data_IF_341406098860
#
_entry.id   IF_341406098860
#
_cell.length_a   1.000
_cell.length_b   1.000
_cell.length_c   1.000
_cell.angle_alpha   90.00
_cell.angle_beta   90.00
_cell.angle_gamma   90.00
#
_symmetry.space_group_name_H-M   'P 1'
#
loop_
_entity.id
_entity.type
_entity.pdbx_description
1 polymer ?
#
# COMPACT_ATOMS: atom_id res chain seq x y z
N UNK A 1 30.02 5.88 12.93
CA UNK A 1 29.48 4.48 13.05
C UNK A 1 29.66 4.24 14.90
N UNK A 2 30.36 4.37 15.41
CA UNK A 2 29.72 3.94 17.13
C UNK A 2 28.64 5.04 17.43
N UNK A 3 28.22 6.22 16.98
CA UNK A 3 27.00 6.83 17.20
C UNK A 3 25.70 6.59 16.71
N UNK A 4 26.11 5.63 15.19
CA UNK A 4 24.48 5.21 14.91
C UNK A 4 24.43 3.86 15.05
N UNK A 5 25.22 3.23 15.54
CA UNK A 5 24.83 2.00 16.67
C UNK A 5 24.36 2.57 18.17
N UNK A 6 25.06 3.30 18.98
CA UNK A 6 24.10 4.06 20.32
C UNK A 6 22.89 5.07 19.61
N UNK A 7 22.59 5.26 18.49
CA UNK A 7 21.05 5.24 18.31
C UNK A 7 20.13 4.26 17.60
N UNK A 8 20.88 3.39 17.98
CA UNK A 8 19.75 2.28 17.41
C UNK A 8 19.89 1.17 16.22
N UNK A 9 20.59 1.77 15.59
CA UNK A 9 21.01 1.59 14.09
C UNK A 9 21.84 0.10 14.14
N UNK A 10 21.44 -0.93 13.34
CA UNK A 10 21.83 -1.98 12.99
C UNK A 10 23.09 -1.59 11.77
N UNK A 11 24.30 -1.63 12.29
CA UNK A 11 25.28 -0.93 10.95
C UNK A 11 25.89 -1.82 10.24
N UNK A 12 26.49 -1.66 9.45
CA UNK A 12 26.90 -2.78 8.47
C UNK A 12 28.22 -1.56 7.82
N UNK A 13 29.42 -2.21 7.67
CA UNK A 13 30.44 -1.51 6.79
C UNK A 13 31.19 -1.93 5.95
N UNK A 14 31.20 -1.35 4.46
CA UNK A 14 31.89 -1.75 3.27
C UNK A 14 32.94 -0.68 3.17
N UNK A 15 34.26 -0.77 2.87
CA UNK A 15 35.76 -0.31 2.66
C UNK A 15 35.28 0.44 1.21
N UNK A 16 34.73 0.18 0.30
CA UNK A 16 34.64 0.64 -0.62
C UNK A 16 33.03 0.80 -1.95
N UNK A 17 32.80 0.90 -2.49
CA UNK A 17 31.18 0.73 -3.10
C UNK A 17 31.06 -0.55 -3.90
N UNK A 18 32.09 -1.50 -4.40
CA UNK A 18 31.94 -2.92 -4.43
C UNK A 18 31.45 -3.84 -3.89
N UNK A 19 32.00 -3.63 -2.04
CA UNK A 19 31.89 -4.12 -1.24
C UNK A 19 30.38 -4.15 -0.81
N UNK A 20 30.20 -2.77 -0.64
CA UNK A 20 28.64 -2.20 -0.44
C UNK A 20 28.07 -2.92 -1.41
N UNK A 21 27.89 -2.54 -2.15
CA UNK A 21 27.12 -3.56 -3.30
C UNK A 21 27.02 -5.12 -3.12
N UNK A 22 28.01 -5.56 -2.88
CA UNK A 22 27.74 -7.19 -2.26
C UNK A 22 26.89 -7.04 -1.13
N UNK A 23 27.25 -6.29 -0.18
CA UNK A 23 26.56 -6.72 1.50
C UNK A 23 25.07 -5.63 0.79
N UNK A 24 25.03 -5.49 0.46
CA UNK A 24 23.60 -4.74 -0.30
C UNK A 24 22.88 -5.91 -0.72
N UNK A 25 23.27 -6.94 -1.75
CA UNK A 25 22.43 -7.77 -2.58
C UNK A 25 22.18 -8.78 -1.68
N UNK A 26 23.72 -9.33 -0.12
CA UNK A 26 23.19 -10.46 0.41
C UNK A 26 22.47 -10.51 1.39
N UNK A 27 22.05 -8.71 1.98
CA UNK A 27 20.75 -8.32 2.89
C UNK A 27 20.56 -6.88 2.55
N UNK A 28 19.35 -6.34 1.71
CA UNK A 28 19.18 -5.58 1.74
C UNK A 28 19.10 -4.53 2.68
N UNK A 29 19.67 -3.46 2.57
CA UNK A 29 19.15 -2.24 4.10
C UNK A 29 18.55 -1.24 3.45
N UNK A 30 17.96 -0.31 5.13
CA UNK A 30 17.14 0.72 4.92
C UNK A 30 17.32 1.94 4.27
N UNK A 31 18.68 1.91 4.31
CA UNK A 31 19.52 3.16 4.12
C UNK A 31 20.90 3.15 3.88
N UNK A 32 21.31 3.37 2.59
CA UNK A 32 23.11 3.75 2.40
C UNK A 32 23.21 4.72 2.53
N UNK A 33 24.38 5.06 3.44
CA UNK A 33 25.22 6.54 3.33
C UNK A 33 26.34 5.93 2.61
N UNK A 34 26.79 6.64 1.72
CA UNK A 34 27.65 6.41 0.73
C UNK A 34 28.79 7.88 0.39
N UNK A 35 29.97 7.24 0.72
CA UNK A 35 31.20 8.67 0.46
C UNK A 35 30.80 8.88 -1.28
N UNK A 36 30.86 10.38 -1.81
CA UNK A 36 31.24 10.17 -3.34
C UNK A 36 32.02 9.96 -3.79
N UNK A 37 33.09 10.25 -3.12
CA UNK A 37 35.09 9.60 -3.27
C UNK A 37 35.43 7.95 -2.71
N UNK A 38 35.01 6.81 -3.45
CA UNK A 38 35.63 5.86 -2.88
C UNK A 38 36.75 4.81 -4.18
N UNK A 39 37.58 4.38 -3.16
CA UNK A 39 38.32 3.50 -4.58
C UNK A 39 37.61 2.54 -4.59
N UNK A 40 37.97 1.62 -6.16
CA UNK A 40 36.95 0.61 -6.60
C UNK A 40 35.89 0.87 -7.96
N UNK A 41 35.08 1.47 -7.10
CA UNK A 41 33.54 2.01 -7.23
C UNK A 41 33.16 3.18 -6.48
N UNK A 42 33.27 4.28 -7.31
CA UNK A 42 32.57 6.08 -6.19
C UNK A 42 31.09 5.04 -5.85
N UNK A 43 30.82 6.28 -4.92
CA UNK A 43 29.16 6.54 -4.73
C UNK A 43 28.31 6.62 -5.72
N UNK A 44 28.72 7.63 -6.95
CA UNK A 44 27.67 7.55 -7.88
C UNK A 44 27.33 6.24 -9.07
N UNK A 45 28.53 5.28 -9.52
CA UNK A 45 28.36 4.23 -9.87
C UNK A 45 27.60 3.11 -8.85
N UNK A 46 27.99 3.18 -7.19
CA UNK A 46 27.44 2.44 -6.43
C UNK A 46 25.63 2.55 -6.44
N UNK A 47 25.47 3.88 -6.53
CA UNK A 47 23.85 4.50 -6.44
C UNK A 47 23.46 3.85 -7.92
N UNK A 48 23.78 3.97 -9.00
CA UNK A 48 23.70 3.56 -10.56
C UNK A 48 23.52 1.91 -10.76
N UNK A 49 24.13 1.27 -9.44
CA UNK A 49 24.01 -0.21 -9.75
C UNK A 49 22.92 -0.64 -8.62
N UNK A 50 22.69 -0.36 -7.37
CA UNK A 50 21.83 -0.33 -7.07
C UNK A 50 20.44 -0.19 -6.85
N UNK A 51 20.27 1.35 -8.16
CA UNK A 51 19.17 1.32 -8.56
C UNK A 51 18.64 0.50 -9.83
N UNK A 52 19.70 -0.01 -10.44
CA UNK A 52 19.60 -1.41 -11.54
C UNK A 52 19.09 -2.40 -10.79
N UNK A 53 19.80 -2.81 -10.09
CA UNK A 53 19.33 -4.66 -9.29
C UNK A 53 17.84 -3.90 -8.96
N UNK A 54 16.82 -4.92 -9.18
CA UNK A 54 15.76 -5.17 -8.35
C UNK A 54 15.35 -5.06 -6.48
N UNK A 55 16.37 -5.89 -6.21
CA UNK A 55 16.67 -6.12 -4.76
C UNK A 55 17.22 -5.00 -3.82
N UNK A 56 17.44 -4.43 -4.32
CA UNK A 56 18.37 -2.81 -3.99
C UNK A 56 17.54 -1.29 -4.57
N UNK A 57 16.64 -1.69 -5.85
CA UNK A 57 16.35 -0.40 -6.53
C UNK A 57 15.44 0.88 -5.75
N UNK A 58 14.88 0.68 -4.55
CA UNK A 58 14.24 0.81 -3.72
C UNK A 58 14.64 1.45 -2.30
N UNK A 59 15.94 0.75 -2.25
CA UNK A 59 16.92 1.44 -0.97
C UNK A 59 17.28 2.58 -0.69
N UNK A 60 17.14 3.57 0.32
CA UNK A 60 17.46 4.96 0.53
C UNK A 60 18.37 5.00 0.04
N UNK A 61 19.22 5.98 -0.38
CA UNK A 61 20.97 6.18 -0.54
C UNK A 61 21.18 7.93 0.02
N UNK A 62 21.56 8.14 0.88
CA UNK A 62 22.60 9.28 1.21
C UNK A 62 23.62 9.80 0.65
N UNK A 63 24.24 10.20 0.17
CA UNK A 63 25.59 10.56 -0.40
C UNK A 63 25.85 11.95 0.33
N UNK A 64 27.29 11.10 0.75
CA UNK A 64 27.98 12.28 1.50
C UNK A 64 29.71 13.04 0.97
N UNK A 65 29.32 13.96 0.71
CA UNK A 65 29.99 15.01 -0.46
C UNK A 65 31.03 16.09 0.34
N UNK A 66 32.02 16.33 -0.90
CA UNK A 66 33.05 17.23 -0.32
C UNK A 66 32.03 18.63 -0.15
N UNK A 67 32.42 19.79 0.67
CA UNK A 67 32.27 21.23 0.38
C UNK A 67 32.54 21.74 -1.23
N UNK A 68 32.25 21.98 -2.01
CA UNK A 68 32.47 22.67 -3.46
C UNK A 68 31.72 22.05 -4.77
N UNK A 69 30.98 21.03 -4.73
CA UNK A 69 30.68 20.26 -5.44
C UNK A 69 28.92 20.23 -5.69
N UNK A 70 28.61 21.38 -6.23
CA UNK A 70 27.50 21.84 -6.62
C UNK A 70 27.35 21.13 -7.87
N UNK A 71 27.99 21.12 -8.98
CA UNK A 71 27.66 19.96 -10.51
C UNK A 71 27.30 18.85 -10.15
N UNK A 72 28.10 18.07 -8.89
CA UNK A 72 27.58 17.18 -8.56
C UNK A 72 26.31 16.35 -7.93
N UNK A 73 25.89 17.04 -7.49
CA UNK A 73 24.31 17.15 -6.11
C UNK A 73 23.25 17.05 -7.76
N UNK A 74 23.41 17.98 -8.91
CA UNK A 74 22.66 17.66 -10.00
C UNK A 74 22.75 16.26 -10.43
N UNK A 75 23.69 16.24 -10.65
CA UNK A 75 24.39 14.34 -11.09
C UNK A 75 23.72 13.51 -10.53
N UNK A 76 24.20 13.61 -9.11
CA UNK A 76 23.88 12.82 -8.04
C UNK A 76 21.74 12.71 -7.82
N UNK A 77 20.80 13.72 -7.93
CA UNK A 77 19.88 13.65 -7.97
C UNK A 77 19.29 13.11 -9.21
N UNK A 78 19.66 13.45 -10.57
CA UNK A 78 19.48 12.65 -11.61
C UNK A 78 19.51 11.03 -11.58
N UNK A 79 20.36 10.44 -10.74
CA UNK A 79 20.92 8.90 -10.46
C UNK A 79 20.04 8.78 -9.59
N UNK A 80 19.41 9.29 -8.62
CA UNK A 80 18.13 8.58 -7.97
C UNK A 80 18.79 8.64 -6.47
N UNK A 81 19.29 9.34 -5.82
CA UNK A 81 19.98 9.87 -4.85
C UNK A 81 18.85 10.32 -3.68
N UNK A 82 18.75 10.17 -2.59
CA UNK A 82 17.07 10.71 -1.51
C UNK A 82 17.49 11.85 -1.13
N UNK A 83 18.85 11.86 -0.43
CA UNK A 83 19.85 13.39 0.25
C UNK A 83 20.99 13.19 0.22
N UNK A 84 21.56 14.57 0.57
CA UNK A 84 22.87 14.51 0.14
C UNK A 84 23.60 15.49 1.88
N UNK A 85 24.68 14.90 2.24
CA UNK A 85 25.40 15.81 3.50
C UNK A 85 27.07 16.31 3.02
N UNK A 86 27.10 17.46 3.20
CA UNK A 86 28.29 18.14 2.76
C UNK A 86 29.13 17.75 4.07
N UNK A 87 30.30 17.35 3.67
CA UNK A 87 31.50 17.17 4.64
C UNK A 87 32.01 18.48 5.14
N UNK A 88 32.11 19.15 5.83
CA UNK A 88 31.93 18.28 7.99
C UNK A 88 30.78 18.80 8.30
N UNK A 89 30.24 17.45 8.24
CA UNK A 89 29.03 17.52 9.37
C UNK A 89 29.00 17.07 10.58
N UNK A 90 28.03 17.70 11.32
CA UNK A 90 27.83 16.89 12.73
C UNK A 90 27.00 15.68 12.82
N UNK A 91 26.70 15.00 13.87
CA UNK A 91 26.30 13.88 14.28
C UNK A 91 24.90 13.81 13.98
N UNK A 92 24.19 14.89 14.95
CA UNK A 92 22.64 15.39 14.83
C UNK A 92 22.25 15.45 13.73
N UNK A 93 22.95 16.73 13.36
CA UNK A 93 22.68 16.67 11.38
C UNK A 93 22.57 15.22 10.55
N UNK A 94 23.93 14.69 10.21
CA UNK A 94 23.35 13.32 10.24
C UNK A 94 22.12 12.50 10.49
N UNK A 95 21.64 12.14 11.96
CA UNK A 95 21.21 11.70 12.50
C UNK A 95 19.82 12.46 12.12
N UNK A 96 19.34 13.58 11.95
CA UNK A 96 18.29 13.90 11.67
C UNK A 96 17.61 13.78 10.45
N UNK A 97 19.08 13.67 9.50
CA UNK A 97 18.95 13.45 7.86
C UNK A 97 17.68 12.03 7.51
N UNK A 98 19.22 11.09 8.19
CA UNK A 98 19.10 9.57 8.09
C UNK A 98 17.17 9.30 8.76
N UNK A 99 16.99 9.54 9.53
CA UNK A 99 15.22 9.97 10.51
C UNK A 99 14.51 10.34 9.51
N UNK A 100 14.74 11.29 8.70
CA UNK A 100 13.74 12.02 8.09
C UNK A 100 13.98 11.19 6.31
N UNK A 101 14.60 10.76 5.80
CA UNK A 101 15.25 9.74 4.79
C UNK A 101 14.64 8.16 5.22
N UNK A 102 14.58 7.89 6.39
CA UNK A 102 13.95 6.43 6.66
C UNK A 102 12.50 6.44 6.79
N UNK A 103 11.90 7.95 7.63
CA UNK A 103 10.64 8.31 7.77
C UNK A 103 9.92 8.20 6.42
N UNK A 104 10.16 9.18 5.44
CA UNK A 104 10.20 9.65 4.24
C UNK A 104 9.58 7.92 3.16
N UNK A 105 10.63 6.92 3.13
CA UNK A 105 10.46 5.69 2.74
C UNK A 105 9.94 4.70 3.15
N UNK A 106 9.45 4.96 4.78
CA UNK A 106 7.91 4.39 4.92
C UNK A 106 6.99 4.53 4.90
N UNK A 107 6.58 5.86 4.75
CA UNK A 107 5.19 6.43 4.50
C UNK A 107 5.04 5.90 3.18
N UNK A 108 5.75 6.10 1.88
CA UNK A 108 5.93 6.02 0.65
C UNK A 108 6.18 4.37 0.45
N UNK A 109 6.70 3.95 1.63
CA UNK A 109 6.26 2.16 1.52
C UNK A 109 5.00 1.51 1.99
N UNK A 110 4.57 2.86 2.80
CA UNK A 110 3.35 2.46 4.01
C UNK A 110 2.08 2.47 2.69
N UNK A 111 2.18 3.06 1.36
CA UNK A 111 0.64 3.62 0.67
C UNK A 111 0.63 2.65 -0.41
N UNK A 112 -0.35 2.20 -1.01
CA UNK A 112 -0.55 1.44 -2.33
C UNK A 112 -0.19 2.33 -3.38
N UNK A 113 0.80 1.85 -4.55
CA UNK A 113 1.27 2.62 -5.27
C UNK A 113 0.33 3.01 -6.32
N UNK A 114 -0.97 2.13 -6.62
CA UNK A 114 -2.38 2.40 -7.80
C UNK A 114 -3.00 3.39 -6.90
N UNK A 115 -3.08 3.14 -5.88
CA UNK A 115 -4.41 4.58 -5.84
C UNK A 115 -3.90 5.41 -4.31
N UNK A 116 -2.94 5.42 -3.94
CA UNK A 116 -2.17 6.17 -2.81
C UNK A 116 -3.20 5.73 -1.89
N UNK A 117 -3.94 5.08 -1.22
CA UNK A 117 -4.21 4.91 0.06
C UNK A 117 -3.01 4.04 0.79
N UNK A 118 -3.28 4.11 2.06
CA UNK A 118 -2.95 3.38 2.81
C UNK A 118 -2.57 2.16 2.95
N UNK A 119 -1.46 1.27 2.76
CA UNK A 119 -1.10 0.30 2.50
C UNK A 119 -1.16 -0.82 3.84
N UNK A 120 -1.04 -2.21 3.91
CA UNK A 120 -0.96 -2.90 4.73
C UNK A 120 -0.64 -2.71 6.35
N UNK A 121 0.54 -1.95 6.18
CA UNK A 121 1.61 -1.97 7.56
C UNK A 121 0.80 -0.67 8.27
N UNK A 122 0.10 0.55 7.27
CA UNK A 122 -0.73 1.04 8.21
C UNK A 122 -2.06 1.20 8.50
N UNK A 123 -2.75 -0.05 7.63
CA UNK A 123 -3.89 -0.64 8.07
C UNK A 123 -3.40 -1.57 9.27
N UNK A 124 -3.00 -2.05 9.53
CA UNK A 124 -2.24 -2.80 10.74
C UNK A 124 -1.85 -2.21 11.74
N UNK A 125 -1.04 -1.06 11.78
CA UNK A 125 -0.91 -0.06 12.56
C UNK A 125 -1.93 0.70 13.49
N UNK A 126 -3.41 1.52 12.28
CA UNK A 126 -4.15 1.66 12.95
C UNK A 126 -5.14 0.72 13.75
N UNK A 127 -5.87 -0.72 13.13
CA UNK A 127 -6.59 -1.36 14.03
C UNK A 127 -5.47 -1.65 15.19
N UNK A 128 -4.27 -2.28 15.28
CA UNK A 128 -3.48 -2.36 16.73
C UNK A 128 -3.65 -1.18 17.93
N UNK A 129 -3.25 0.41 17.21
CA UNK A 129 -3.98 1.15 17.73
C UNK A 129 -4.97 1.69 18.52
N UNK A 130 -6.34 1.27 17.56
CA UNK A 130 -7.27 1.55 18.56
C UNK A 130 -7.60 0.01 19.47
N UNK A 131 -6.76 -0.72 18.84
CA UNK A 131 -7.23 -2.45 20.25
C UNK A 131 -6.29 -1.61 21.48
N UNK A 132 -5.18 -1.46 21.31
CA UNK A 132 -4.40 -1.17 22.41
C UNK A 132 -4.99 -0.05 23.18
N UNK A 133 -5.87 1.49 22.53
CA UNK A 133 -6.34 1.84 23.62
C UNK A 133 -7.91 2.16 23.79
N UNK A 134 -7.94 0.41 23.86
CA UNK A 134 -9.47 0.35 24.05
C UNK A 134 -10.84 1.09 23.26
N UNK A 135 -10.36 1.30 21.76
CA UNK A 135 -11.42 2.20 21.10
C UNK A 135 -12.43 1.30 20.22
N UNK A 136 -13.49 1.55 20.20
CA UNK A 136 -14.64 1.02 19.64
C UNK A 136 -14.60 1.16 17.86
N UNK A 137 -14.50 0.22 17.14
CA UNK A 137 -14.28 0.20 15.92
C UNK A 137 -15.25 -0.42 15.24
N UNK A 138 -15.40 -0.37 13.99
CA UNK A 138 -15.90 -1.71 12.88
C UNK A 138 -14.87 -1.16 11.90
N UNK A 139 -14.43 -2.68 11.63
CA UNK A 139 -13.80 -3.11 10.27
C UNK A 139 -14.99 -3.65 9.01
N UNK A 140 -14.03 -3.09 8.03
CA UNK A 140 -15.19 -3.44 6.87
C UNK A 140 -13.80 -4.00 5.56
N UNK A 141 -14.25 -5.00 5.29
CA UNK A 141 -13.32 -5.91 4.22
C UNK A 141 -14.10 -5.76 3.03
N UNK A 142 -13.66 -5.28 1.85
CA UNK A 142 -14.56 -5.29 0.37
C UNK A 142 -13.65 -5.86 -0.45
N UNK A 143 -13.70 -6.25 -1.43
CA UNK A 143 -13.83 -6.99 -2.74
C UNK A 143 -14.45 -6.72 -4.04
N UNK A 144 -13.93 -7.01 -5.07
CA UNK A 144 -14.46 -6.61 -6.40
C UNK A 144 -14.57 -8.09 -7.20
N UNK A 145 -15.67 -8.33 -7.09
CA UNK A 145 -16.17 -10.07 -7.77
C UNK A 145 -16.08 -9.89 -9.09
N UNK A 146 -15.46 -11.07 -9.40
CA UNK A 146 -15.12 -10.96 -10.88
C UNK A 146 -13.80 -10.07 -11.52
N UNK A 147 -13.31 -9.01 -10.39
CA UNK A 147 -12.41 -8.44 -11.33
C UNK A 147 -11.37 -9.23 -12.16
N UNK A 148 -10.48 -11.08 -11.77
CA UNK A 148 -10.15 -11.04 -12.87
C UNK A 148 -10.68 -11.32 -14.07
N UNK A 149 -11.72 -11.76 -14.51
CA UNK A 149 -12.41 -11.95 -15.72
C UNK A 149 -12.63 -10.33 -16.05
N UNK A 150 -12.89 -9.39 -15.48
CA UNK A 150 -12.41 -8.21 -16.05
C UNK A 150 -11.05 -7.79 -16.78
N UNK A 151 -9.80 -8.36 -15.92
CA UNK A 151 -8.80 -7.68 -16.25
C UNK A 151 -8.58 -9.04 -17.85
N UNK A 152 -9.03 -9.68 -17.71
CA UNK A 152 -8.73 -10.73 -18.63
C UNK A 152 -9.88 -10.12 -20.14
N UNK A 153 -10.15 -9.68 -20.19
CA UNK A 153 -11.75 -8.79 -20.69
C UNK A 153 -10.65 -7.63 -21.87
N UNK A 154 -10.42 -7.08 -20.36
CA UNK A 154 -10.17 -5.39 -20.84
C UNK A 154 -8.39 -5.36 -20.69
N UNK A 155 -8.32 -5.75 -20.25
CA UNK A 155 -6.31 -5.93 -19.78
C UNK A 155 -6.18 -5.19 -18.22
N UNK A 156 -4.99 -5.20 -18.48
CA UNK A 156 -4.61 -4.78 -16.59
C UNK A 156 -4.79 -3.27 -16.72
N UNK A 157 -4.69 -2.12 -17.60
CA UNK A 157 -4.84 -0.83 -17.30
C UNK A 157 -5.95 -0.45 -17.16
N UNK A 158 -7.38 -0.60 -17.79
CA UNK A 158 -8.76 -0.74 -17.43
C UNK A 158 -8.98 -1.52 -16.39
N UNK A 159 -8.29 -2.70 -15.88
CA UNK A 159 -8.58 -2.62 -14.44
C UNK A 159 -7.73 -2.13 -13.17
N UNK A 160 -6.67 -1.13 -13.87
CA UNK A 160 -5.97 -0.47 -12.38
C UNK A 160 -7.07 0.82 -12.28
N UNK A 161 -7.89 1.49 -13.59
CA UNK A 161 -8.80 2.52 -13.50
C UNK A 161 -10.14 1.78 -12.66
N UNK A 162 -10.31 0.62 -12.72
CA UNK A 162 -11.39 0.32 -12.27
C UNK A 162 -11.34 0.12 -10.57
N UNK A 163 -10.15 -0.34 -10.23
CA UNK A 163 -9.32 -0.30 -8.87
C UNK A 163 -9.41 1.64 -8.35
N UNK A 164 -8.63 2.27 -8.83
CA UNK A 164 -9.51 4.15 -8.75
C UNK A 164 -10.00 4.33 -8.86
N UNK A 165 -11.11 4.07 -9.46
CA UNK A 165 -12.22 4.81 -9.32
C UNK A 165 -13.26 3.79 -8.00
N UNK A 166 -12.98 2.84 -7.55
CA UNK A 166 -13.11 1.77 -6.74
C UNK A 166 -12.96 2.90 -5.50
N UNK A 167 -11.69 2.97 -5.54
CA UNK A 167 -10.89 3.62 -4.38
C UNK A 167 -11.59 4.97 -3.89
N UNK A 168 -11.57 5.36 -5.07
CA UNK A 168 -12.47 7.36 -4.89
C UNK A 168 -13.92 6.98 -4.52
N UNK A 169 -14.91 6.10 -5.25
CA UNK A 169 -15.83 5.88 -4.81
C UNK A 169 -16.13 6.00 -2.80
N UNK A 170 -14.79 4.46 -2.55
CA UNK A 170 -14.81 4.43 -1.51
C UNK A 170 -14.79 5.55 -0.15
N UNK A 171 -13.67 6.50 -0.62
CA UNK A 171 -13.03 7.67 -0.21
C UNK A 171 -14.27 8.67 0.28
N UNK A 172 -14.87 8.79 -0.77
CA UNK A 172 -16.26 9.71 -1.15
C UNK A 172 -17.61 9.50 0.02
N UNK A 173 -17.60 8.03 -0.19
CA UNK A 173 -19.10 7.79 0.42
C UNK A 173 -18.54 7.65 1.84
N UNK A 174 -17.74 7.17 2.15
CA UNK A 174 -16.93 7.01 3.55
C UNK A 174 -17.39 8.50 4.14
N UNK A 175 -16.33 9.25 3.81
CA UNK A 175 -16.55 10.88 4.28
C UNK A 175 -17.97 11.64 4.81
N UNK A 176 -18.95 11.47 3.68
CA UNK A 176 -20.20 11.88 3.38
C UNK A 176 -21.17 10.91 4.62
N UNK A 177 -20.42 9.84 4.20
CA UNK A 177 -21.48 8.99 5.66
C UNK A 177 -21.08 9.32 7.05
N UNK A 178 -19.44 9.33 7.66
CA UNK A 178 -18.71 9.46 8.50
C UNK A 178 -18.46 11.02 9.14
N UNK A 179 -18.79 12.20 8.37
CA UNK A 179 -18.17 13.27 8.41
C UNK A 179 -16.65 13.43 8.23
N UNK A 180 -16.26 12.39 8.03
CA UNK A 180 -14.56 12.01 7.70
C UNK A 180 -13.95 11.60 8.91
N UNK A 181 -14.76 10.98 9.58
CA UNK A 181 -13.90 10.07 10.44
C UNK A 181 -13.96 8.31 9.91
N UNK A 182 -13.46 8.61 9.04
CA UNK A 182 -12.78 7.04 8.63
C UNK A 182 -11.20 7.04 8.22
N UNK A 183 -10.60 5.61 8.57
CA UNK A 183 -9.60 4.94 7.61
C UNK A 183 -9.73 4.10 6.48
N UNK A 184 -9.15 4.32 5.57
CA UNK A 184 -9.57 4.27 4.15
C UNK A 184 -7.91 3.13 3.85
N UNK A 185 -7.98 1.87 3.74
CA UNK A 185 -6.78 1.25 2.97
C UNK A 185 -7.25 0.64 1.83
N UNK A 186 -5.98 0.03 1.33
CA UNK A 186 -5.95 -0.79 -0.11
C UNK A 186 -5.08 -1.71 0.47
N UNK A 187 -5.34 -3.08 0.66
CA UNK A 187 -4.68 -4.29 0.61
C UNK A 187 -3.41 -4.63 -0.57
N UNK A 188 -4.78 -4.76 -1.66
CA UNK A 188 -3.74 -4.88 -2.62
C UNK A 188 -4.74 -5.80 -3.88
N UNK A 189 -4.01 -5.83 -4.75
CA UNK A 189 -5.37 -6.34 -6.18
C UNK A 189 -6.26 -5.54 -6.25
N UNK A 190 -7.70 -6.14 -5.78
CA UNK A 190 -8.69 -6.01 -5.36
C UNK A 190 -9.41 -5.30 -4.50
N UNK A 191 -8.88 -5.77 -3.19
CA UNK A 191 -9.21 -5.57 -1.87
C UNK A 191 -9.45 -4.35 -1.17
N UNK A 192 -10.09 -4.16 -0.46
CA UNK A 192 -9.89 -2.98 0.41
C UNK A 192 -10.54 -2.62 1.63
N UNK A 193 -9.87 -2.12 3.11
CA UNK A 193 -9.91 -2.36 4.20
C UNK A 193 -10.84 -0.71 4.24
N UNK A 194 -11.89 -0.75 5.57
CA UNK A 194 -12.76 0.65 6.20
C UNK A 194 -12.30 0.37 7.53
N UNK A 195 -11.91 1.46 7.92
CA UNK A 195 -12.32 1.24 9.97
C UNK A 195 -13.05 2.61 9.97
N UNK A 196 -14.22 2.32 10.63
CA UNK A 196 -15.30 3.49 11.31
C UNK A 196 -15.64 3.41 12.20
N UNK A 197 -16.35 4.33 12.62
CA UNK A 197 -17.25 4.35 13.83
C UNK A 197 -18.26 2.85 13.64
N UNK A 198 -18.53 2.32 14.92
CA UNK A 198 -19.47 0.87 14.90
C UNK A 198 -21.03 1.07 14.43
N UNK A 199 -21.37 2.57 14.68
CA UNK A 199 -22.88 2.87 14.61
C UNK A 199 -22.92 3.28 12.82
N UNK A 200 -21.84 3.49 12.44
CA UNK A 200 -22.03 4.00 11.02
C UNK A 200 -21.72 2.86 10.11
N UNK A 201 -21.32 1.45 10.61
CA UNK A 201 -21.02 0.66 9.65
C UNK A 201 -21.47 -0.36 8.74
N UNK A 202 -23.04 0.11 8.87
CA UNK A 202 -24.20 -0.75 8.36
C UNK A 202 -24.45 0.77 7.23
N UNK A 203 -24.48 1.58 7.66
CA UNK A 203 -24.77 3.11 6.80
C UNK A 203 -23.28 2.96 5.67
N UNK A 204 -22.37 2.92 6.03
CA UNK A 204 -21.37 2.73 4.65
C UNK A 204 -21.42 1.75 4.32
N UNK A 205 -21.54 0.38 4.52
CA UNK A 205 -21.43 -0.61 3.87
C UNK A 205 -22.50 -0.66 2.79
N UNK A 206 -23.96 0.07 3.21
CA UNK A 206 -25.25 0.14 2.35
C UNK A 206 -25.02 1.42 1.17
N UNK A 207 -24.27 2.21 1.64
CA UNK A 207 -24.07 3.49 0.47
C UNK A 207 -22.66 3.20 -0.21
N UNK A 208 -21.87 2.10 -0.19
CA UNK A 208 -21.16 2.45 -0.72
C UNK A 208 -21.27 0.89 -2.11
N UNK A 209 -22.28 -0.12 -1.78
CA UNK A 209 -22.93 -1.13 -2.56
C UNK A 209 -24.10 -0.54 -3.59
N UNK A 210 -24.44 0.54 -3.15
CA UNK A 210 -25.66 1.12 -3.53
C UNK A 210 -24.99 2.14 -4.61
N UNK A 211 -23.73 2.71 -4.40
CA UNK A 211 -23.09 3.78 -5.70
C UNK A 211 -22.67 2.98 -6.07
N UNK A 212 -22.11 1.60 -5.87
CA UNK A 212 -20.96 0.90 -6.74
C UNK A 212 -22.26 0.45 -7.74
N UNK A 213 -22.95 -0.36 -7.38
CA UNK A 213 -23.90 -0.62 -8.96
C UNK A 213 -24.37 0.24 -9.19
N UNK A 214 -24.19 1.97 -9.17
CA UNK A 214 -24.92 2.68 -9.69
C UNK A 214 -23.62 2.84 -10.91
N UNK A 215 -22.24 3.08 -10.57
CA UNK A 215 -20.98 3.86 -10.98
C UNK A 215 -20.57 2.71 -12.02
N UNK A 216 -20.39 1.45 -11.39
CA UNK A 216 -19.80 0.25 -12.08
C UNK A 216 -20.06 -0.10 -13.54
N UNK A 217 -21.49 0.37 -13.90
CA UNK A 217 -22.04 0.17 -15.61
C UNK A 217 -20.90 1.13 -16.72
N UNK A 218 -20.37 2.34 -15.56
CA UNK A 218 -19.81 3.27 -16.50
C UNK A 218 -18.12 2.84 -16.58
N UNK A 219 -17.82 1.43 -16.36
CA UNK A 219 -15.95 1.17 -16.17
C UNK A 219 -16.01 0.25 -17.70
N UNK A 220 -17.47 -0.32 -18.62
CA UNK A 220 -17.86 -1.17 -19.39
C UNK A 220 -18.19 -0.12 -20.63
N UNK A 221 -17.53 -1.03 -21.72
CA UNK A 221 -18.15 -0.48 -22.88
C UNK A 221 -19.86 -0.75 -23.56
N UNK A 222 -20.04 0.14 -24.07
CA UNK A 222 -21.61 0.22 -24.86
C UNK A 222 -22.30 -1.03 -24.62
N UNK A 223 -21.59 -2.16 -25.57
CA UNK A 223 -21.96 -3.40 -25.77
C UNK A 223 -22.60 -4.34 -24.62
N UNK A 224 -20.99 -4.39 -23.79
CA UNK A 224 -21.28 -5.18 -22.37
C UNK A 224 -22.25 -5.01 -21.47
N UNK A 225 -22.03 -3.37 -21.37
CA UNK A 225 -23.26 -2.89 -20.19
C UNK A 225 -24.38 -3.22 -20.80
N UNK A 226 -24.76 -3.22 -22.14
CA UNK A 226 -26.10 -3.23 -22.28
C UNK A 226 -26.58 -4.59 -22.40
N UNK A 227 -25.13 -5.83 -22.51
CA UNK A 227 -25.59 -7.56 -22.27
C UNK A 227 -25.90 -7.39 -20.71
N UNK A 228 -25.09 -7.02 -19.96
CA UNK A 228 -25.25 -7.15 -18.86
C UNK A 228 -23.91 -8.25 -18.03
N UNK A 229 -23.20 -8.91 -19.39
CA UNK A 229 -22.17 -9.70 -19.07
C UNK A 229 -20.68 -9.32 -19.83
N UNK A 230 -19.48 -9.82 -19.29
CA UNK A 230 -18.99 -9.89 -20.80
C UNK A 230 -18.34 -11.41 -20.59
N UNK A 231 -17.71 -12.05 -21.99
CA UNK A 231 -17.12 -13.13 -22.52
C UNK A 231 -15.80 -13.53 -22.06
N UNK A 232 -15.23 -14.04 -21.69
CA UNK A 232 -14.00 -14.88 -21.46
C UNK A 232 -13.09 -16.06 -21.63
N UNK A 233 -12.69 -16.07 -22.66
CA UNK A 233 -11.98 -17.82 -22.97
C UNK A 233 -10.85 -18.30 -22.05
N UNK A 234 -11.62 -19.61 -21.52
CA UNK A 234 -10.56 -19.74 -20.40
C UNK A 234 -9.89 -20.92 -21.42
N UNK A 235 -8.37 -21.83 -20.49
CA UNK A 235 -7.40 -21.83 -21.14
C UNK A 235 -7.50 -22.99 -22.45
N UNK A 236 -8.75 -23.65 -22.28
CA UNK A 236 -9.34 -24.38 -23.28
C UNK A 236 -9.89 -23.77 -24.95
N UNK A 237 -9.80 -22.61 -24.53
CA UNK A 237 -10.74 -21.84 -25.65
C UNK A 237 -12.25 -21.74 -25.60
N UNK A 238 -13.20 -22.13 -24.54
CA UNK A 238 -14.14 -22.01 -24.49
C UNK A 238 -14.60 -20.71 -23.60
N UNK A 239 -15.79 -20.69 -24.01
CA UNK A 239 -16.02 -18.48 -23.58
C UNK A 239 -17.18 -18.97 -22.34
N UNK A 240 -16.94 -18.39 -21.31
CA UNK A 240 -17.40 -18.22 -20.31
C UNK A 240 -17.79 -16.83 -20.21
N UNK A 241 -19.34 -16.66 -19.61
CA UNK A 241 -19.99 -15.66 -19.10
C UNK A 241 -19.59 -14.65 -17.81
N UNK A 242 -19.40 -13.54 -17.82
CA UNK A 242 -19.47 -13.03 -16.09
C UNK A 242 -19.70 -12.13 -15.86
N UNK A 243 -20.63 -11.99 -15.11
CA UNK A 243 -21.67 -10.83 -14.87
C UNK A 243 -20.67 -9.74 -14.84
N UNK A 244 -21.21 -8.04 -14.86
CA UNK A 244 -20.39 -7.03 -14.37
C UNK A 244 -20.02 -6.99 -12.96
N UNK A 245 -18.91 -6.39 -12.73
CA UNK A 245 -18.81 -6.31 -11.21
C UNK A 245 -19.30 -5.87 -10.62
N UNK A 246 -19.23 -6.60 -9.34
CA UNK A 246 -19.92 -6.25 -7.69
C UNK A 246 -18.98 -6.01 -6.78
N UNK A 247 -19.56 -5.60 -5.77
CA UNK A 247 -18.68 -5.54 -4.16
C UNK A 247 -18.98 -6.34 -3.63
N UNK A 248 -18.40 -7.02 -2.83
CA UNK A 248 -18.54 -8.09 -1.90
C UNK A 248 -17.88 -6.97 -0.49
N UNK A 249 -18.77 -7.13 0.80
CA UNK A 249 -18.08 -6.30 1.86
C UNK A 249 -18.53 -7.19 2.97
N UNK A 250 -17.78 -7.45 3.70
CA UNK A 250 -17.42 -8.26 5.23
C UNK A 250 -17.17 -7.49 6.46
N UNK A 251 -18.36 -7.20 7.14
CA UNK A 251 -17.92 -6.40 8.20
C UNK A 251 -17.81 -7.06 10.16
N UNK A 252 -16.91 -6.51 10.55
CA UNK A 252 -16.41 -7.37 12.00
C UNK A 252 -16.59 -5.65 13.11
N UNK A 253 -17.28 -5.86 13.81
CA UNK A 253 -17.80 -4.52 15.18
C UNK A 253 -17.16 -4.92 16.48
N UNK A 254 -16.43 -4.04 16.97
CA UNK A 254 -16.10 -4.07 18.26
C UNK A 254 -17.90 -3.89 19.30
N UNK A 255 -18.89 -3.60 18.48
CA UNK A 255 -20.03 -3.94 19.55
C UNK A 255 -20.57 -5.16 20.07
N UNK A 256 -19.84 -6.15 19.00
CA UNK A 256 -20.20 -7.92 19.16
C UNK A 256 -19.54 -8.51 20.19
N UNK A 257 -17.77 -8.09 19.77
CA UNK A 257 -16.89 -8.29 20.24
C UNK A 257 -15.67 -7.74 20.41
N UNK A 258 -14.66 -7.65 21.53
CA UNK A 258 -13.36 -7.92 21.69
C UNK A 258 -12.44 -8.31 20.65
N UNK A 259 -11.55 -7.56 20.32
CA UNK A 259 -10.71 -8.14 19.28
C UNK A 259 -9.14 -8.16 20.38
N UNK A 260 -8.62 -9.01 20.18
CA UNK A 260 -6.92 -9.48 21.14
C UNK A 260 -5.64 -8.29 19.84
N UNK A 261 -6.00 -8.26 18.39
CA UNK A 261 -5.18 -7.88 17.91
C UNK A 261 -5.71 -7.49 16.36
N UNK A 262 -5.27 -6.78 15.56
CA UNK A 262 -5.80 -6.95 14.19
C UNK A 262 -5.90 -7.94 13.10
N UNK A 263 -5.11 -9.41 13.19
CA UNK A 263 -5.72 -10.48 12.25
C UNK A 263 -7.07 -10.73 13.18
N UNK A 264 -7.33 -10.85 13.81
CA UNK A 264 -8.91 -11.22 14.61
C UNK A 264 -9.77 -10.64 13.89
N UNK A 265 -9.62 -9.24 13.89
CA UNK A 265 -10.94 -8.25 13.51
C UNK A 265 -11.02 -9.00 11.51
N UNK A 266 -9.88 -8.82 11.00
CA UNK A 266 -9.30 -9.23 10.05
C UNK A 266 -9.92 -10.17 9.01
N UNK A 267 -9.92 -11.33 10.12
CA UNK A 267 -10.07 -13.07 9.57
C UNK A 267 -12.06 -12.90 9.82
N UNK A 268 -12.29 -11.82 11.04
CA UNK A 268 -13.83 -11.79 10.49
C UNK A 268 -14.37 -11.18 9.80
N UNK A 269 -14.28 -10.21 9.62
CA UNK A 269 -14.68 -9.68 8.34
C UNK A 269 -14.20 -9.91 6.85
N UNK A 270 -13.02 -10.74 6.83
CA UNK A 270 -12.56 -11.93 5.36
C UNK A 270 -13.86 -12.66 5.47
N UNK A 271 -14.27 -13.49 6.55
CA UNK A 271 -15.07 -14.48 6.54
C UNK A 271 -16.32 -14.29 6.07
N UNK A 272 -17.11 -12.89 6.97
CA UNK A 272 -18.18 -12.69 6.54
C UNK A 272 -18.00 -11.56 4.83
N UNK A 273 -17.21 -11.24 4.66
CA UNK A 273 -16.92 -11.21 3.38
C UNK A 273 -16.75 -12.16 2.15
N UNK A 274 -16.31 -13.79 2.27
CA UNK A 274 -16.70 -14.93 1.84
C UNK A 274 -18.50 -15.29 1.79
N UNK A 275 -18.39 -14.93 3.02
CA UNK A 275 -20.36 -15.39 3.04
C UNK A 275 -21.27 -14.33 1.92
N UNK A 276 -20.45 -12.82 1.56
CA UNK A 276 -21.40 -12.65 0.58
C UNK A 276 -21.38 -12.79 -0.98
N UNK A 277 -19.93 -13.16 -1.21
CA UNK A 277 -19.88 -13.94 -2.60
C UNK A 277 -20.82 -15.04 -2.89
N UNK A 278 -21.71 -15.65 -1.88
CA UNK A 278 -22.92 -16.85 -2.36
C UNK A 278 -23.59 -15.82 -2.93
N UNK A 279 -23.73 -14.45 -2.43
CA UNK A 279 -24.96 -13.65 -3.09
C UNK A 279 -24.43 -13.22 -4.50
N UNK A 280 -25.71 -13.11 -5.43
CA UNK A 280 -25.57 -12.83 -6.65
C UNK A 280 -25.41 -10.91 -6.69
N UNK A 281 -24.46 -10.48 -7.24
CA UNK A 281 -24.69 -8.76 -7.09
C UNK A 281 -23.85 -8.64 -6.07
N UNK A 282 -23.70 -7.30 -6.01
CA UNK A 282 -23.22 -6.11 -4.69
C UNK A 282 -23.44 -6.68 -3.49
N UNK A 283 -23.23 -7.17 -2.51
CA UNK A 283 -23.70 -7.40 -1.16
C UNK A 283 -22.73 -7.03 0.17
N UNK A 284 -23.19 -7.11 1.22
CA UNK A 284 -22.50 -7.52 2.51
C UNK A 284 -23.41 -7.74 3.69
N UNK A 285 -22.31 -8.16 4.69
CA UNK A 285 -22.87 -8.90 5.60
C UNK A 285 -21.76 -8.31 6.69
N UNK A 286 -22.60 -8.51 8.15
CA UNK A 286 -21.83 -8.17 9.75
C UNK A 286 -22.09 -9.30 10.28
N UNK A 287 -20.93 -9.45 10.99
CA UNK A 287 -20.53 -10.82 12.10
C UNK A 287 -21.31 -10.26 13.52
N UNK A 288 -22.50 -11.44 13.34
CA UNK A 288 -23.95 -11.08 14.78
C UNK A 288 -23.18 -11.84 15.78
N UNK A 289 -22.28 -12.63 15.74
CA UNK A 289 -22.03 -13.99 16.91
C UNK A 289 -21.59 -13.13 18.12
N UNK A 290 -21.87 -13.29 19.22
CA UNK A 290 -21.37 -12.29 20.17
C UNK A 290 -20.54 -14.03 21.20
N UNK A 291 -19.55 -13.50 21.35
CA UNK A 291 -19.21 -14.14 22.40
C UNK A 291 -18.82 -14.18 23.45
#
# INVERSE_FOLDING_TARGET
>A
MIELRAAGYDVRVASDGVEAFELAQERSPDLVLADVMMPNMDGFELTRRLRQDPRTATVSIIMLTARGLSADKLEGFAIGTDDYIVKPFDTPELLARIRGVLRRAKEMRAQSPLTGLPGNVRIEEEIDGLVERGESFALLYADLDHFKAYNDHYGFMRGDQAIQSTAALIEEVAREVTGGDAFIGHVGGDDFVLIVPPEKATDVAEAIVARFDQEVPALYDPVDREHGFVEVANRRGELQRFPLLSISIGVASTERRAYAHYAEAVAIATEMKTYTKATAGSSWAIDRRTT
#
